data_IF_018548997830
#
_entry.id   IF_018548997830
#
_cell.length_a   1.000
_cell.length_b   1.000
_cell.length_c   1.000
_cell.angle_alpha   90.00
_cell.angle_beta   90.00
_cell.angle_gamma   90.00
#
_symmetry.space_group_name_H-M   'P 1'
#
loop_
_entity.id
_entity.type
_entity.pdbx_description
1 polymer ?
#
# COMPACT_ATOMS: atom_id res chain seq x y z
N UNK A 1 9.10 -4.44 -18.62
CA UNK A 1 7.92 -4.52 -17.71
C UNK A 1 6.46 -4.02 -18.13
N UNK A 2 5.12 -4.72 -17.49
CA UNK A 2 4.04 -4.34 -18.02
C UNK A 2 3.68 -3.24 -16.66
N UNK A 3 3.35 -1.75 -16.66
CA UNK A 3 2.58 -0.90 -15.93
C UNK A 3 1.15 -1.80 -15.59
N UNK A 4 1.17 -1.00 -14.42
CA UNK A 4 -0.30 -1.15 -13.41
C UNK A 4 -0.14 0.01 -12.68
N UNK A 5 -1.44 0.55 -12.52
CA UNK A 5 -2.01 1.94 -11.48
C UNK A 5 -2.92 1.17 -10.72
N UNK A 6 -3.07 1.74 -9.49
CA UNK A 6 -3.95 1.17 -8.45
C UNK A 6 -3.63 1.86 -7.43
N UNK A 7 -5.13 3.09 -7.16
CA UNK A 7 -4.82 3.80 -5.82
C UNK A 7 -5.99 3.33 -5.03
N UNK A 8 -6.07 3.31 -4.00
CA UNK A 8 -6.93 3.12 -2.71
C UNK A 8 -7.90 4.16 -2.44
N UNK A 9 -8.91 4.16 -2.66
CA UNK A 9 -9.90 5.33 -2.82
C UNK A 9 -10.89 4.88 -1.54
N UNK A 10 -11.73 5.79 -0.67
CA UNK A 10 -12.64 5.31 0.10
C UNK A 10 -13.60 6.93 0.12
N UNK A 11 -14.88 6.74 -0.50
CA UNK A 11 -15.84 5.16 -0.42
C UNK A 11 -15.46 4.88 -2.04
N UNK A 12 -15.39 5.60 -2.90
CA UNK A 12 -15.33 5.61 -4.19
C UNK A 12 -14.92 6.52 -5.26
N UNK A 13 -14.34 6.75 -6.83
CA UNK A 13 -13.96 7.99 -7.54
C UNK A 13 -14.42 9.00 -7.45
N UNK A 14 -16.11 8.99 -7.61
CA UNK A 14 -16.97 10.46 -7.80
C UNK A 14 -17.23 10.78 -6.27
N UNK A 15 -16.84 10.24 -5.11
CA UNK A 15 -17.11 10.73 -3.66
C UNK A 15 -15.67 10.63 -3.02
N UNK A 16 -14.76 11.43 -3.02
CA UNK A 16 -13.56 11.10 -2.39
C UNK A 16 -13.77 11.20 -0.83
N UNK A 17 -13.86 10.26 0.17
CA UNK A 17 -14.32 11.17 1.46
C UNK A 17 -12.48 11.53 2.27
N UNK A 18 -12.32 12.76 3.00
CA UNK A 18 -11.25 13.92 3.41
C UNK A 18 -10.23 13.08 3.80
N UNK A 19 -9.15 13.37 4.06
CA UNK A 19 -8.28 12.66 4.80
C UNK A 19 -8.35 12.26 6.07
N UNK A 20 -9.01 13.07 7.04
CA UNK A 20 -8.60 13.08 8.24
C UNK A 20 -10.13 12.83 8.90
N UNK A 21 -11.50 13.08 8.00
CA UNK A 21 -13.28 13.36 8.87
C UNK A 21 -13.42 11.68 8.29
N UNK A 22 -12.78 10.77 8.51
CA UNK A 22 -13.68 9.22 8.82
C UNK A 22 -13.44 8.51 9.80
N UNK A 23 -14.85 8.14 10.02
CA UNK A 23 -15.03 7.31 11.02
C UNK A 23 -14.80 5.28 11.07
N UNK A 24 -15.06 4.72 12.13
CA UNK A 24 -14.51 3.40 11.86
C UNK A 24 -14.94 2.48 10.61
N UNK A 25 -16.40 2.65 10.04
CA UNK A 25 -16.74 2.11 8.48
C UNK A 25 -15.58 2.73 7.63
N UNK A 26 -14.91 3.88 7.27
CA UNK A 26 -14.29 4.43 6.40
C UNK A 26 -12.98 3.95 6.81
N UNK A 27 -12.31 3.82 7.82
CA UNK A 27 -11.15 3.01 8.13
C UNK A 27 -11.13 1.64 7.54
N UNK A 28 -12.12 0.86 7.73
CA UNK A 28 -12.09 -0.18 7.37
C UNK A 28 -12.47 -0.50 5.77
N UNK A 29 -13.00 0.41 5.45
CA UNK A 29 -13.49 0.42 3.53
C UNK A 29 -11.68 0.87 3.02
N UNK A 30 -10.84 1.75 3.55
CA UNK A 30 -9.89 2.01 3.52
C UNK A 30 -8.85 1.03 3.20
N UNK A 31 -8.97 0.17 3.96
CA UNK A 31 -8.04 -1.06 4.41
C UNK A 31 -8.61 -1.95 3.50
N UNK A 32 -9.71 -2.59 3.13
CA UNK A 32 -10.46 -3.23 2.51
C UNK A 32 -9.67 -2.93 1.18
N UNK A 33 -10.19 -1.89 0.74
CA UNK A 33 -9.69 -1.88 -0.90
C UNK A 33 -8.21 -1.85 -0.84
N UNK A 34 -7.44 -1.51 -0.12
CA UNK A 34 -6.31 -1.66 -0.27
C UNK A 34 -6.06 -3.13 -0.78
N UNK A 35 -6.50 -3.97 0.53
CA UNK A 35 -6.44 -4.99 -0.06
C UNK A 35 -6.57 -6.32 -1.41
N UNK A 36 -7.62 -5.11 -2.20
CA UNK A 36 -7.63 -5.32 -3.51
C UNK A 36 -6.72 -5.78 -4.51
N UNK A 37 -5.24 -4.85 -4.28
CA UNK A 37 -4.01 -4.91 -5.06
C UNK A 37 -3.84 -6.40 -5.00
N UNK A 38 -3.88 -7.61 -3.97
CA UNK A 38 -3.82 -8.81 -4.21
C UNK A 38 -4.03 -9.14 -4.85
N UNK A 39 -5.34 -9.60 -5.30
CA UNK A 39 -6.65 -9.60 -6.48
C UNK A 39 -6.32 -9.24 -7.87
N UNK A 40 -5.36 -7.83 -7.87
CA UNK A 40 -5.39 -7.52 -9.12
C UNK A 40 -3.82 -8.05 -9.40
N UNK A 41 -3.25 -8.26 -8.68
CA UNK A 41 -1.75 -9.00 -8.57
C UNK A 41 -1.79 -10.12 -9.49
N UNK A 42 -2.53 -10.76 -8.88
CA UNK A 42 -3.43 -12.31 -8.58
C UNK A 42 -3.57 -12.66 -10.09
N UNK A 43 -4.62 -11.85 -10.54
CA UNK A 43 -5.25 -11.72 -12.10
C UNK A 43 -4.37 -11.38 -13.41
N UNK A 44 -3.35 -10.22 -13.12
CA UNK A 44 -2.69 -9.89 -14.01
C UNK A 44 -1.05 -11.44 -13.97
N UNK A 45 -0.87 -11.66 -13.11
CA UNK A 45 0.08 -12.81 -13.21
C UNK A 45 -0.87 -14.07 -13.67
N UNK A 46 -1.89 -14.49 -13.87
CA UNK A 46 -2.86 -15.75 -14.33
C UNK A 46 -2.51 -15.52 -15.40
N UNK A 47 -2.90 -14.19 -16.03
CA UNK A 47 -2.85 -13.91 -17.48
C UNK A 47 -1.38 -13.69 -18.12
N UNK A 48 -0.23 -12.98 -17.75
CA UNK A 48 0.94 -13.26 -18.19
C UNK A 48 1.69 -14.43 -18.05
N UNK A 49 1.13 -15.08 -17.16
CA UNK A 49 1.84 -16.46 -17.06
C UNK A 49 1.55 -17.70 -18.44
N UNK A 50 0.35 -17.15 -18.81
CA UNK A 50 0.36 -18.16 -19.83
C UNK A 50 1.26 -17.66 -21.21
N UNK A 51 1.52 -16.63 -21.42
CA UNK A 51 2.40 -15.95 -22.38
C UNK A 51 4.22 -16.05 -21.69
N UNK A 52 4.33 -16.01 -20.21
CA UNK A 52 5.83 -15.26 -19.86
C UNK A 52 5.84 -16.46 -18.84
N UNK A 53 5.86 -17.95 -18.87
CA UNK A 53 5.38 -19.14 -17.84
C UNK A 53 6.42 -18.90 -16.68
N UNK A 54 8.03 -18.07 -17.71
CA UNK A 54 9.38 -17.92 -17.15
C UNK A 54 9.31 -16.49 -16.03
N UNK A 55 8.52 -15.74 -16.04
CA UNK A 55 8.30 -14.77 -14.83
C UNK A 55 9.30 -13.34 -15.38
N UNK A 56 9.82 -13.85 -16.89
CA UNK A 56 10.86 -12.67 -17.52
C UNK A 56 10.22 -11.08 -17.43
N UNK A 57 9.21 -11.00 -18.00
CA UNK A 57 8.21 -9.43 -17.63
C UNK A 57 8.17 -8.79 -16.42
N UNK A 58 8.61 -8.27 -15.55
CA UNK A 58 7.75 -7.70 -14.54
C UNK A 58 6.79 -7.03 -14.52
N UNK A 59 5.57 -7.24 -13.67
CA UNK A 59 4.62 -6.52 -13.48
C UNK A 59 5.36 -5.30 -12.85
N UNK A 60 5.30 -4.02 -12.75
CA UNK A 60 5.44 -2.76 -12.46
C UNK A 60 4.38 -1.93 -11.84
N UNK A 61 4.47 -1.99 -10.89
CA UNK A 61 3.43 -1.20 -10.12
C UNK A 61 3.79 -0.22 -9.56
N UNK A 62 3.83 1.13 -10.94
CA UNK A 62 4.42 2.25 -10.83
C UNK A 62 3.71 3.77 -10.18
N UNK A 63 2.24 3.47 -10.23
CA UNK A 63 1.53 4.38 -9.17
C UNK A 63 0.40 3.45 -8.36
N UNK A 64 0.55 3.45 -7.12
CA UNK A 64 -0.01 3.27 -5.96
C UNK A 64 0.07 4.04 -4.51
N UNK A 65 -1.20 3.75 -3.79
CA UNK A 65 -1.56 4.56 -2.79
C UNK A 65 -2.91 5.23 -2.31
N UNK A 66 -2.91 5.62 -1.26
CA UNK A 66 -4.47 6.08 -0.75
C UNK A 66 -4.75 7.90 -2.03
N UNK A 67 -5.44 7.83 -2.44
CA UNK A 67 -6.03 8.76 -2.69
C UNK A 67 -7.36 9.32 -2.30
N UNK A 68 -7.59 10.77 -1.27
CA UNK A 68 -8.30 11.56 -0.40
C UNK A 68 -8.93 12.57 -1.20
N UNK A 69 -9.81 13.17 -0.97
CA UNK A 69 -10.32 14.58 -1.38
C UNK A 69 -9.12 15.27 -1.12
N UNK A 70 -9.07 16.45 -1.72
CA UNK A 70 -7.94 17.39 -1.84
C UNK A 70 -8.17 18.64 -0.09
N UNK A 71 -6.88 18.70 0.13
CA UNK A 71 -6.87 19.45 1.61
C UNK A 71 -7.58 20.72 0.80
N UNK A 72 -8.67 21.06 2.00
CA UNK A 72 -9.54 22.65 1.74
C UNK A 72 -8.50 23.44 2.15
N UNK A 73 -8.63 24.11 1.15
CA UNK A 73 -7.62 25.89 1.37
C UNK A 73 -6.41 25.75 0.48
N UNK A 74 -6.39 24.33 -0.29
CA UNK A 74 -5.18 24.07 -1.35
C UNK A 74 -5.87 23.81 -2.38
N UNK A 75 -4.73 24.35 -3.59
CA UNK A 75 -4.86 24.03 -4.56
C UNK A 75 -4.99 23.15 -5.05
N UNK A 76 -6.21 22.82 -6.07
CA UNK A 76 -7.03 21.44 -6.03
C UNK A 76 -5.83 20.44 -6.96
N UNK A 77 -5.40 21.17 -8.14
CA UNK A 77 -4.31 20.64 -9.11
C UNK A 77 -3.22 19.92 -8.74
N UNK A 78 -2.97 20.34 -7.57
CA UNK A 78 -1.36 19.88 -6.55
C UNK A 78 -1.72 18.80 -5.51
N UNK A 79 -3.33 17.69 -5.61
CA UNK A 79 -3.53 16.99 -4.81
C UNK A 79 -2.95 16.82 -3.96
N UNK A 80 -2.59 17.97 -3.39
CA UNK A 80 -2.43 17.64 -1.71
C UNK A 80 -3.17 17.13 -0.71
N UNK A 81 -3.10 16.12 0.09
CA UNK A 81 -3.91 15.41 1.39
C UNK A 81 -3.06 15.09 2.96
N UNK A 82 -3.43 15.54 3.95
CA UNK A 82 -3.30 14.60 4.80
C UNK A 82 -3.02 13.88 5.15
N UNK A 83 -1.73 13.12 5.72
CA UNK A 83 -1.29 12.02 5.93
C UNK A 83 -1.25 11.50 7.00
N UNK A 84 -2.11 10.11 7.52
CA UNK A 84 -2.64 9.77 8.89
C UNK A 84 -1.98 8.31 8.86
N UNK A 85 -1.79 7.34 10.25
CA UNK A 85 -1.62 6.41 10.20
C UNK A 85 -2.80 5.39 9.41
N UNK A 86 -3.97 5.66 8.99
CA UNK A 86 -4.86 4.70 8.25
C UNK A 86 -4.14 4.69 6.62
N UNK A 87 -3.40 5.96 6.15
CA UNK A 87 -2.49 5.79 4.95
C UNK A 87 -1.64 4.99 5.27
N UNK A 88 -0.69 4.49 6.53
CA UNK A 88 0.45 3.74 7.00
C UNK A 88 0.09 2.59 6.91
N UNK A 89 -1.30 1.95 7.23
CA UNK A 89 -1.78 0.66 7.55
C UNK A 89 -2.12 0.50 5.92
N UNK A 90 -2.50 0.99 4.88
CA UNK A 90 -2.89 1.24 3.52
C UNK A 90 -1.29 0.58 2.80
N UNK A 91 -0.15 1.74 3.54
CA UNK A 91 0.75 1.19 2.36
C UNK A 91 1.60 -0.30 3.04
N UNK A 92 1.16 -0.55 4.12
CA UNK A 92 1.84 -1.92 5.32
C UNK A 92 1.08 -3.19 4.54
N UNK A 93 -0.22 -2.98 4.21
CA UNK A 93 -0.96 -4.05 3.58
C UNK A 93 -0.37 -4.52 2.18
N UNK A 94 -0.16 -3.20 1.66
CA UNK A 94 0.05 -3.21 0.18
C UNK A 94 1.51 -3.66 -0.18
N UNK A 95 2.16 -3.20 0.65
CA UNK A 95 3.97 -3.30 0.51
C UNK A 95 3.95 -4.98 0.93
N UNK A 96 3.26 -5.56 2.43
CA UNK A 96 2.90 -6.98 2.10
C UNK A 96 2.80 -8.30 1.00
N UNK A 97 1.99 -7.53 0.42
CA UNK A 97 1.33 -8.08 -0.81
C UNK A 97 2.22 -7.91 -2.09
N UNK A 98 3.37 -6.73 -2.27
CA UNK A 98 4.20 -7.11 -2.84
C UNK A 98 5.31 -7.38 -2.63
N UNK A 99 5.57 -8.14 -1.21
CA UNK A 99 6.53 -9.05 -0.67
C UNK A 99 6.15 -9.91 -1.42
N UNK A 100 5.06 -10.77 -0.93
CA UNK A 100 4.94 -11.99 -1.79
C UNK A 100 4.69 -12.27 -2.54
N UNK A 101 4.55 -11.20 -3.86
CA UNK A 101 4.82 -11.30 -5.28
C UNK A 101 5.42 -11.01 -5.52
N UNK A 102 6.77 -10.80 -5.32
CA UNK A 102 8.10 -10.45 -5.60
C UNK A 102 8.60 -11.58 -6.66
N UNK A 103 8.35 -12.27 -7.13
CA UNK A 103 8.23 -13.29 -8.49
C UNK A 103 8.05 -12.51 -9.42
N UNK A 104 7.12 -11.87 -9.21
CA UNK A 104 6.33 -11.29 -10.55
C UNK A 104 6.26 -9.55 -10.66
N UNK A 105 6.26 -9.05 -9.44
CA UNK A 105 6.15 -7.46 -9.02
C UNK A 105 7.66 -7.54 -8.77
N UNK A 106 8.37 -6.25 -9.56
CA UNK A 106 8.97 -5.75 -9.13
C UNK A 106 9.81 -4.44 -8.67
N UNK A 107 8.55 -3.68 -9.71
CA UNK A 107 8.46 -2.77 -8.59
C UNK A 107 7.53 -1.72 -8.86
N UNK A 108 7.47 -1.14 -7.50
CA UNK A 108 6.42 -0.25 -6.85
C UNK A 108 7.25 1.13 -6.33
N UNK A 109 6.12 2.04 -7.10
CA UNK A 109 6.34 3.30 -6.91
C UNK A 109 4.65 3.73 -6.46
N UNK A 110 4.91 4.53 -4.65
CA UNK A 110 4.23 5.31 -4.21
C UNK A 110 3.91 6.32 -4.97
N UNK A 111 2.78 6.78 -4.96
CA UNK A 111 2.37 7.96 -5.21
C UNK A 111 2.06 9.25 -4.57
N UNK A 112 2.81 10.27 -3.88
CA UNK A 112 4.12 10.33 -4.68
C UNK A 112 5.29 10.44 -3.66
N UNK A 113 6.62 10.94 -4.21
CA UNK A 113 7.51 11.18 -2.98
C UNK A 113 7.53 12.25 -2.13
N UNK A 114 6.78 13.43 -2.39
CA UNK A 114 6.50 14.59 -1.87
C UNK A 114 5.78 15.61 -1.88
N UNK A 115 4.72 16.11 -0.93
CA UNK A 115 3.54 16.82 -0.98
C UNK A 115 2.51 16.68 -1.83
N UNK A 116 2.47 15.26 -2.64
CA UNK A 116 1.07 14.91 -3.88
C UNK A 116 0.82 13.50 -2.81
N UNK A 117 -0.61 13.51 -2.81
CA UNK A 117 -1.16 12.00 -2.33
C UNK A 117 -0.72 11.43 -1.00
N UNK A 118 -0.45 10.32 -1.34
CA UNK A 118 -0.10 9.80 -0.14
C UNK A 118 1.82 9.96 0.12
N UNK A 119 2.24 11.06 0.27
CA UNK A 119 3.47 10.83 0.18
C UNK A 119 4.46 10.78 1.38
N UNK A 120 5.58 9.69 1.38
CA UNK A 120 6.09 10.04 2.62
C UNK A 120 6.80 11.49 3.31
N UNK A 121 6.84 12.46 2.50
CA UNK A 121 7.50 13.68 3.39
C UNK A 121 6.84 14.67 2.45
N UNK A 122 6.62 15.44 3.48
CA UNK A 122 5.59 16.91 3.35
C UNK A 122 6.65 18.16 3.45
N UNK A 123 6.60 19.23 2.58
CA UNK A 123 7.67 19.99 2.77
C UNK A 123 7.00 21.34 2.51
N UNK A 124 7.57 22.39 3.09
CA UNK A 124 7.39 23.97 3.21
C UNK A 124 8.20 24.66 3.69
N UNK A 125 8.92 25.62 2.37
CA UNK A 125 9.62 26.10 2.37
C UNK A 125 11.22 25.47 2.87
N UNK A 126 11.99 26.08 4.00
CA UNK A 126 12.73 25.26 4.77
C UNK A 126 12.82 24.11 5.52
N UNK A 127 11.58 23.56 6.48
CA UNK A 127 11.32 22.88 6.32
C UNK A 127 10.57 21.32 6.13
N UNK A 128 10.85 20.44 6.48
CA UNK A 128 10.20 18.99 6.31
C UNK A 128 9.87 17.88 7.51
N UNK A 129 9.04 17.08 7.08
CA UNK A 129 8.60 16.33 8.23
C UNK A 129 8.30 14.58 7.49
N UNK A 130 8.53 13.83 7.95
CA UNK A 130 8.50 12.64 7.96
C UNK A 130 6.65 12.55 8.02
N UNK A 131 5.76 12.00 6.74
CA UNK A 131 5.07 11.00 7.56
C UNK A 131 4.73 10.07 8.07
N UNK A 132 3.52 9.51 8.64
CA UNK A 132 3.47 7.73 9.22
C UNK A 132 3.78 7.00 8.03
N UNK A 133 3.12 7.12 6.54
CA UNK A 133 4.07 6.31 5.21
C UNK A 133 5.22 5.95 5.25
N UNK A 134 6.09 7.53 5.47
CA UNK A 134 7.99 7.37 5.75
C UNK A 134 8.20 6.15 6.61
N UNK A 135 7.42 5.98 7.80
CA UNK A 135 7.91 5.18 8.26
C UNK A 135 7.49 3.72 8.22
N UNK A 136 6.42 3.41 7.36
CA UNK A 136 6.55 2.10 7.34
C UNK A 136 7.09 1.84 6.10
N UNK A 137 7.68 2.74 5.00
CA UNK A 137 8.83 2.95 4.07
C UNK A 137 10.20 1.89 5.11
N UNK A 138 10.35 3.08 6.14
CA UNK A 138 12.08 2.53 6.75
C UNK A 138 11.98 1.65 7.02
N UNK A 139 10.92 0.86 7.49
CA UNK A 139 10.31 -0.54 8.50
C UNK A 139 10.80 -1.51 7.17
N UNK A 140 10.27 -1.11 5.96
CA UNK A 140 10.17 -2.14 5.06
C UNK A 140 11.74 -2.12 4.33
N UNK A 141 12.36 -1.69 4.59
CA UNK A 141 13.58 -1.33 3.71
C UNK A 141 14.46 -2.93 4.43
N UNK A 142 14.30 -3.72 4.84
CA UNK A 142 15.09 -4.51 5.19
C UNK A 142 14.59 -5.82 4.42
N UNK A 143 13.45 -5.36 3.56
CA UNK A 143 13.54 -6.87 2.63
C UNK A 143 13.95 -6.48 1.33
N UNK A 144 14.71 -5.29 1.11
CA UNK A 144 14.99 -4.61 0.04
C UNK A 144 16.45 -6.11 -0.78
N UNK A 145 16.35 -6.02 -1.46
CA UNK A 145 17.41 -7.34 -2.27
C UNK A 145 17.91 -8.70 -1.50
N UNK A 146 16.47 -8.70 -0.67
CA UNK A 146 16.33 -10.04 -0.03
C UNK A 146 16.08 -11.36 -0.21
N UNK A 147 16.08 -12.46 0.05
CA UNK A 147 14.90 -13.58 -0.58
C UNK A 147 13.91 -13.74 0.23
N UNK A 148 12.94 -13.44 -0.61
CA UNK A 148 11.32 -13.91 -0.28
C UNK A 148 11.15 -15.51 0.85
N UNK A 149 10.82 -15.13 1.61
CA UNK A 149 9.93 -16.65 2.74
C UNK A 149 8.46 -16.27 2.52
N UNK A 150 8.17 -17.71 2.29
CA UNK A 150 7.01 -17.96 2.27
C UNK A 150 6.54 -17.59 3.69
N UNK A 151 5.94 -16.93 3.90
CA UNK A 151 4.84 -16.55 5.18
C UNK A 151 3.25 -16.81 5.82
N UNK A 152 3.05 -17.10 6.67
CA UNK A 152 1.74 -17.33 6.78
C UNK A 152 1.30 -17.05 8.36
N UNK A 153 0.42 -16.29 8.53
CA UNK A 153 -0.55 -15.89 10.04
C UNK A 153 -1.56 -16.03 10.19
N UNK A 154 -2.30 -17.06 11.19
CA UNK A 154 -3.44 -17.16 11.70
C UNK A 154 -4.01 -16.11 11.96
N UNK A 155 -4.94 -15.21 11.01
CA UNK A 155 -5.41 -14.36 12.15
C UNK A 155 -7.13 -13.97 12.07
N UNK A 156 -7.70 -13.45 13.14
CA UNK A 156 -8.97 -13.20 12.78
C UNK A 156 -9.77 -12.34 11.95
N UNK A 157 -11.02 -12.37 10.97
CA UNK A 157 -11.67 -11.46 10.18
C UNK A 157 -11.98 -10.27 10.86
N UNK A 158 -11.52 -9.03 11.00
CA UNK A 158 -12.48 -7.70 11.45
C UNK A 158 -13.23 -6.63 10.68
N UNK A 159 -13.75 -6.02 11.33
CA UNK A 159 -14.63 -4.82 10.57
C UNK A 159 -15.88 -4.91 10.57
N UNK A 160 -16.60 -4.00 9.87
CA UNK A 160 -18.01 -4.29 9.80
C UNK A 160 -18.39 -4.15 8.62
N UNK A 161 -20.22 -4.29 8.45
CA UNK A 161 -20.86 -4.85 7.16
C UNK A 161 -20.04 -5.52 6.03
N UNK A 162 -20.32 -4.90 4.83
CA UNK A 162 -19.40 -5.37 4.14
C UNK A 162 -17.62 -5.07 4.67
N UNK A 163 -17.47 -4.26 4.97
CA UNK A 163 -15.67 -3.73 5.28
C UNK A 163 -15.33 -4.88 5.79
N UNK A 164 -14.96 -6.03 5.85
CA UNK A 164 -14.39 -6.95 6.97
C UNK A 164 -13.02 -7.07 5.76
N UNK A 165 -12.15 -7.16 6.56
CA UNK A 165 -10.55 -7.39 6.37
C UNK A 165 -10.11 -8.94 7.34
N UNK A 166 -9.21 -9.58 6.95
CA UNK A 166 -7.89 -10.26 7.73
C UNK A 166 -7.20 -9.27 8.86
N UNK A 167 -7.55 -9.59 10.23
CA UNK A 167 -6.61 -8.52 11.04
C UNK A 167 -5.31 -7.89 10.70
N UNK A 168 -4.09 -9.47 10.54
CA UNK A 168 -2.99 -9.17 10.63
C UNK A 168 -2.92 -9.62 9.07
N UNK A 169 -1.49 -8.91 8.16
CA UNK A 169 -1.01 -9.46 6.82
C UNK A 169 0.41 -9.45 7.37
N UNK A 170 1.44 -10.62 6.59
CA UNK A 170 2.61 -10.31 6.73
C UNK A 170 3.25 -10.55 5.42
N UNK A 171 4.81 -10.36 5.66
CA UNK A 171 5.95 -10.96 4.35
C UNK A 171 7.09 -10.95 5.61
N UNK A 172 7.93 -12.27 4.68
CA UNK A 172 8.99 -12.29 5.60
C UNK A 172 10.27 -12.29 4.26
N UNK A 173 11.51 -12.45 4.72
CA UNK A 173 12.38 -12.49 3.91
C UNK A 173 13.79 -12.69 4.66
N UNK A 174 14.77 -12.85 4.46
CA UNK A 174 15.96 -13.86 4.46
C UNK A 174 17.39 -12.81 3.82
N UNK A 175 18.36 -11.82 4.55
CA UNK A 175 19.29 -11.41 4.12
C UNK A 175 20.74 -11.70 4.83
N UNK A 176 21.69 -12.26 4.46
CA UNK A 176 22.90 -11.69 5.42
C UNK A 176 22.95 -12.56 6.92
N UNK A 177 22.31 -14.02 7.28
CA UNK A 177 21.74 -14.29 8.21
C UNK A 177 20.43 -13.54 9.11
N UNK A 178 19.98 -12.70 8.57
CA UNK A 178 18.98 -11.74 9.16
C UNK A 178 17.34 -12.27 8.66
N UNK A 179 16.71 -12.67 9.39
CA UNK A 179 15.24 -13.38 9.13
C UNK A 179 13.95 -11.58 9.56
N UNK A 180 13.60 -10.87 8.29
CA UNK A 180 12.78 -10.07 8.68
C UNK A 180 11.30 -10.65 8.66
N UNK A 181 10.73 -10.33 9.80
CA UNK A 181 9.14 -10.49 9.15
C UNK A 181 8.56 -8.73 9.52
N UNK A 182 7.63 -8.96 8.73
CA UNK A 182 6.76 -7.19 8.71
C UNK A 182 5.17 -7.61 8.79
N UNK A 183 4.66 -7.17 9.86
CA UNK A 183 2.84 -7.34 10.39
C UNK A 183 2.73 -6.30 10.42
N UNK A 184 1.17 -5.89 9.81
CA UNK A 184 0.30 -4.98 9.88
C UNK A 184 -0.74 -5.27 10.13
N UNK A 185 -0.95 -4.81 11.41
CA UNK A 185 -1.70 -5.13 12.28
C UNK A 185 -3.19 -3.96 12.16
N UNK A 186 -4.13 -4.58 11.23
CA UNK A 186 -5.29 -3.58 11.47
C UNK A 186 -6.20 -3.15 11.61
N UNK A 187 -6.24 -3.86 12.94
CA UNK A 187 -7.37 -3.58 14.07
C UNK A 187 -7.35 -1.71 14.61
N UNK A 188 -8.60 -1.72 15.28
CA UNK A 188 -8.74 -0.43 16.01
C UNK A 188 -8.18 -0.66 17.45
#
# INVERSE_FOLDING_TARGET
>A
GLSLHHYTIEPDWSNKHTATGFDEKGWYIALKNASFMETLIRRHDEIMSKYDPEKRVALVVDEWGMWHAVEPGTNPGFLYQQNTIRDALVAGITLNIFNNHCDRVRVANIAQAVNVLQSPVLTEGDKMIKTPTWYVFHMYKSHMDATHLTSSVASNEIGMDNARIISITSSASYKKDVYTVTLTNASL
#
